data_IF_077350765208
#
_entry.id   IF_077350765208
#
_cell.length_a   1.000
_cell.length_b   1.000
_cell.length_c   1.000
_cell.angle_alpha   90.00
_cell.angle_beta   90.00
_cell.angle_gamma   90.00
#
_symmetry.space_group_name_H-M   'P 1'
#
loop_
_entity.id
_entity.type
_entity.pdbx_description
1 polymer ?
#
# COMPACT_ATOMS: atom_id res chain seq x y z
N UNK A 1 22.90 -12.14 -8.33
CA UNK A 1 22.23 -12.10 -9.12
C UNK A 1 21.58 -10.71 -9.84
N UNK A 2 20.12 -10.68 -10.46
CA UNK A 2 20.27 -9.08 -10.64
C UNK A 2 18.60 -9.01 -10.69
N UNK A 3 18.84 -7.70 -10.18
CA UNK A 3 17.49 -6.74 -9.92
C UNK A 3 16.59 -6.36 -10.42
N UNK A 4 15.04 -5.69 -10.97
CA UNK A 4 14.97 -4.24 -11.62
C UNK A 4 15.28 -3.18 -10.75
N UNK A 5 15.57 -2.11 -11.57
CA UNK A 5 15.52 -1.01 -10.92
C UNK A 5 14.46 -0.31 -11.24
N UNK A 6 13.57 0.30 -10.62
CA UNK A 6 12.36 1.58 -10.49
C UNK A 6 13.15 3.10 -11.04
N UNK A 7 12.06 3.76 -11.38
CA UNK A 7 12.04 5.04 -12.25
C UNK A 7 11.46 6.28 -11.17
N UNK A 8 12.37 6.54 -10.62
CA UNK A 8 12.34 7.71 -9.53
C UNK A 8 11.11 8.92 -9.97
N UNK A 9 11.71 9.46 -10.83
CA UNK A 9 11.08 10.74 -11.06
C UNK A 9 9.28 10.33 -11.69
N UNK A 10 8.94 8.89 -12.25
CA UNK A 10 8.08 8.14 -12.24
C UNK A 10 7.00 7.82 -11.22
N UNK A 11 7.22 7.41 -9.87
CA UNK A 11 6.68 6.69 -8.76
C UNK A 11 7.10 7.61 -7.38
N UNK A 12 8.10 8.61 -7.34
CA UNK A 12 8.23 9.40 -6.09
C UNK A 12 6.72 9.97 -6.38
N UNK A 13 6.81 10.57 -5.67
CA UNK A 13 5.52 11.75 -5.28
C UNK A 13 6.31 13.09 -5.39
N UNK A 14 5.32 13.70 -6.30
CA UNK A 14 5.79 15.29 -6.72
C UNK A 14 5.80 16.02 -4.90
N UNK A 15 5.34 15.68 -4.12
CA UNK A 15 6.05 16.35 -2.76
C UNK A 15 6.87 15.81 -2.01
N UNK A 16 7.50 14.73 -2.51
CA UNK A 16 8.55 14.02 -2.25
C UNK A 16 9.70 14.67 -2.72
N UNK A 17 9.64 14.30 -4.52
CA UNK A 17 10.50 15.07 -5.50
C UNK A 17 11.13 16.57 -4.95
N UNK A 18 10.06 17.63 -4.48
CA UNK A 18 10.26 18.91 -4.21
C UNK A 18 10.57 18.95 -2.52
N UNK A 19 10.40 17.71 -1.92
CA UNK A 19 11.56 17.82 -0.64
C UNK A 19 12.89 17.46 -0.51
N UNK A 20 13.12 16.34 -1.79
CA UNK A 20 14.37 15.83 -1.72
C UNK A 20 15.25 16.78 -2.72
N UNK A 21 14.93 17.67 -3.36
CA UNK A 21 15.19 19.00 -3.86
C UNK A 21 15.47 19.86 -2.93
N UNK A 22 14.80 20.48 -2.17
CA UNK A 22 14.93 21.32 -0.93
C UNK A 22 15.81 21.14 -0.28
N UNK A 23 15.97 19.87 0.12
CA UNK A 23 17.02 19.38 1.51
C UNK A 23 18.11 18.41 1.04
N UNK A 24 18.17 18.06 0.09
CA UNK A 24 19.47 16.93 -0.77
C UNK A 24 19.63 17.90 -1.89
N UNK A 25 19.04 18.90 -2.47
CA UNK A 25 19.79 19.18 -3.47
C UNK A 25 19.60 18.49 -4.90
N UNK A 26 19.77 19.06 -6.16
CA UNK A 26 19.55 18.15 -7.44
C UNK A 26 20.47 16.90 -7.66
N UNK A 27 21.37 16.74 -6.76
CA UNK A 27 22.22 15.77 -7.28
C UNK A 27 21.70 14.27 -6.66
N UNK A 28 20.86 14.07 -6.13
CA UNK A 28 19.67 13.32 -5.55
C UNK A 28 19.31 12.41 -6.70
N UNK A 29 18.81 13.14 -7.56
CA UNK A 29 18.31 12.87 -9.18
C UNK A 29 18.96 12.25 -9.93
N UNK A 30 20.12 13.28 -10.04
CA UNK A 30 21.23 12.87 -11.03
C UNK A 30 22.25 11.25 -10.99
N UNK A 31 22.05 10.92 -9.13
CA UNK A 31 23.56 9.84 -8.73
C UNK A 31 22.50 9.38 -7.68
N UNK A 32 21.07 8.68 -8.10
CA UNK A 32 20.08 8.16 -7.46
C UNK A 32 20.70 6.76 -6.37
N UNK A 33 21.58 5.92 -7.04
CA UNK A 33 22.78 4.84 -6.77
C UNK A 33 23.88 5.41 -5.62
N UNK A 34 23.60 6.51 -5.75
CA UNK A 34 25.25 7.10 -4.82
C UNK A 34 24.78 7.22 -3.11
N UNK A 35 24.98 6.59 -2.27
CA UNK A 35 24.67 6.99 -0.89
C UNK A 35 25.04 8.31 -0.25
N UNK A 36 25.89 9.05 -0.76
CA UNK A 36 26.66 9.84 -0.51
C UNK A 36 25.42 10.92 -0.85
N UNK A 37 24.93 11.38 -2.19
CA UNK A 37 23.62 11.94 -1.96
C UNK A 37 22.61 12.30 -1.40
N UNK A 38 22.47 11.03 -0.49
CA UNK A 38 21.42 10.97 0.52
C UNK A 38 21.68 11.36 1.52
N UNK A 39 22.64 11.08 1.88
CA UNK A 39 23.05 11.97 3.37
C UNK A 39 22.46 12.81 4.24
N UNK A 40 22.16 13.66 3.50
CA UNK A 40 21.78 15.06 3.92
C UNK A 40 20.19 14.70 4.29
N UNK A 41 19.45 13.53 4.08
CA UNK A 41 18.19 13.22 4.71
C UNK A 41 18.30 13.18 5.98
N UNK A 42 19.94 12.82 6.60
CA UNK A 42 19.65 12.73 8.61
C UNK A 42 19.92 13.88 8.96
N UNK A 43 20.14 15.37 8.12
CA UNK A 43 19.98 16.23 8.63
C UNK A 43 18.82 17.09 8.75
N UNK A 44 17.40 16.41 8.51
CA UNK A 44 16.31 16.46 8.01
C UNK A 44 15.42 16.31 9.43
N UNK A 45 14.85 17.35 10.44
CA UNK A 45 13.91 16.82 11.34
C UNK A 45 12.90 15.61 11.25
N UNK A 46 12.70 14.91 12.13
CA UNK A 46 11.60 13.99 11.85
C UNK A 46 10.59 14.23 12.03
N UNK A 47 10.27 15.05 12.62
CA UNK A 47 8.80 16.27 12.21
C UNK A 47 8.64 16.70 10.70
N UNK A 48 9.41 16.77 9.59
CA UNK A 48 9.47 17.54 8.63
C UNK A 48 9.23 15.88 8.05
N UNK A 49 9.69 14.99 8.13
CA UNK A 49 9.51 13.52 7.38
C UNK A 49 8.14 13.19 7.62
N UNK A 50 7.76 13.22 9.13
CA UNK A 50 5.93 12.87 9.35
C UNK A 50 5.25 13.87 8.89
N UNK A 51 5.37 15.13 8.98
CA UNK A 51 4.42 16.23 8.17
C UNK A 51 4.42 15.29 6.75
N UNK A 52 5.15 15.32 6.07
CA UNK A 52 5.52 15.02 4.77
C UNK A 52 4.68 13.44 4.84
N UNK A 53 4.73 12.63 5.63
CA UNK A 53 4.07 11.14 5.31
C UNK A 53 2.54 11.51 5.65
N UNK A 54 2.31 12.26 6.49
CA UNK A 54 0.76 12.58 7.28
C UNK A 54 -0.06 12.85 5.84
N UNK A 55 0.71 14.42 5.19
CA UNK A 55 0.08 14.60 4.00
C UNK A 55 -0.06 13.75 2.86
N UNK A 56 0.76 12.88 2.61
CA UNK A 56 0.06 11.85 1.56
C UNK A 56 -0.64 10.98 1.70
N UNK A 57 -0.60 10.53 3.42
CA UNK A 57 -1.58 9.63 3.65
C UNK A 57 -3.14 10.25 3.88
N UNK A 58 -3.48 11.63 4.11
CA UNK A 58 -4.48 12.05 3.76
C UNK A 58 -4.93 11.92 2.35
N UNK A 59 -3.95 12.37 1.52
CA UNK A 59 -4.40 12.34 -0.01
C UNK A 59 -4.85 11.18 -0.78
N UNK A 60 -4.11 10.16 0.03
CA UNK A 60 -4.76 8.86 -0.29
C UNK A 60 -5.84 8.31 -0.07
N UNK A 61 -6.17 8.82 1.36
CA UNK A 61 -7.86 8.49 2.05
C UNK A 61 -8.81 9.48 1.63
N UNK A 62 -8.63 10.14 1.34
CA UNK A 62 -9.82 11.37 -0.08
C UNK A 62 -9.96 10.37 -1.42
N UNK A 63 -8.36 10.01 -1.76
CA UNK A 63 -8.61 8.99 -3.35
C UNK A 63 -9.37 7.93 -2.70
N UNK A 64 -9.12 6.96 -1.28
CA UNK A 64 -9.63 5.92 -1.50
C UNK A 64 -11.39 5.81 -1.10
N UNK A 65 -11.82 7.10 -0.46
CA UNK A 65 -13.47 7.32 -0.07
C UNK A 65 -13.91 8.28 -1.26
N UNK A 66 -13.26 8.34 -2.10
CA UNK A 66 -13.66 8.92 -3.31
C UNK A 66 -14.29 7.81 -4.21
N UNK A 67 -12.99 7.06 -4.55
CA UNK A 67 -13.16 5.64 -5.65
C UNK A 67 -14.51 4.49 -5.42
N UNK A 68 -13.95 4.56 -3.76
CA UNK A 68 -14.51 3.44 -3.58
C UNK A 68 -16.46 3.30 -3.30
N UNK A 69 -16.48 5.03 -3.16
CA UNK A 69 -17.98 5.61 -3.32
C UNK A 69 -18.41 5.40 -4.81
N UNK A 70 -17.66 6.18 -5.63
CA UNK A 70 -18.13 6.21 -7.00
C UNK A 70 -18.59 4.90 -7.48
N UNK A 71 -17.41 3.46 -7.28
CA UNK A 71 -17.83 2.57 -7.46
C UNK A 71 -18.92 1.64 -7.08
N UNK A 72 -19.31 1.43 -5.26
CA UNK A 72 -19.93 1.42 -4.83
C UNK A 72 -21.46 1.48 -5.43
N UNK A 73 -21.43 3.35 -5.92
CA UNK A 73 -22.79 3.44 -6.21
C UNK A 73 -23.09 3.00 -7.91
N UNK A 74 -21.85 2.79 -8.52
CA UNK A 74 -21.88 2.08 -10.01
C UNK A 74 -22.85 0.99 -9.91
N UNK A 75 -22.21 0.18 -8.51
CA UNK A 75 -22.48 -1.23 -8.50
C UNK A 75 -23.94 -1.23 -7.89
N UNK A 76 -24.93 -0.47 -7.81
CA UNK A 76 -25.69 -0.17 -7.14
C UNK A 76 -26.12 -0.53 -5.68
N UNK A 77 -24.80 -0.55 -4.88
CA UNK A 77 -24.92 -0.57 -3.15
C UNK A 77 -25.08 0.58 -2.66
N UNK A 78 -26.02 -0.19 -1.45
CA UNK A 78 -26.90 0.50 -0.64
C UNK A 78 -26.03 1.78 -0.25
N UNK A 79 -26.59 3.49 -0.53
CA UNK A 79 -26.23 4.23 -0.10
C UNK A 79 -25.85 4.20 1.30
N UNK A 80 -26.82 3.74 2.43
CA UNK A 80 -26.88 4.44 3.65
C UNK A 80 -25.67 3.17 4.01
N UNK A 81 -25.07 2.01 3.66
CA UNK A 81 -23.77 0.99 4.17
C UNK A 81 -22.54 1.65 3.76
N UNK A 82 -22.44 2.38 2.43
CA UNK A 82 -20.64 2.82 2.03
C UNK A 82 -20.60 4.22 2.98
N UNK A 83 -22.13 5.12 3.51
CA UNK A 83 -21.75 6.17 4.37
C UNK A 83 -20.77 5.31 5.41
N UNK A 84 -21.69 4.54 6.08
CA UNK A 84 -20.80 4.14 7.40
C UNK A 84 -19.43 2.93 7.11
N UNK A 85 -18.88 2.73 6.33
CA UNK A 85 -17.73 2.17 5.76
C UNK A 85 -17.09 3.56 5.32
N UNK A 86 -17.09 4.21 4.71
CA UNK A 86 -16.30 5.99 4.69
C UNK A 86 -16.10 6.35 6.06
N UNK A 87 -17.02 6.12 7.14
CA UNK A 87 -16.44 6.73 7.76
C UNK A 87 -15.45 6.37 8.82
N UNK A 88 -15.73 4.88 8.97
CA UNK A 88 -14.68 4.03 9.77
C UNK A 88 -13.29 3.96 8.70
N UNK A 89 -13.02 4.58 7.61
CA UNK A 89 -11.44 5.29 7.46
C UNK A 89 -11.18 6.16 8.44
N UNK A 90 -9.57 5.38 9.51
CA UNK A 90 -9.30 6.50 10.40
C UNK A 90 -8.34 7.08 10.00
N UNK A 91 -8.09 8.18 9.78
CA UNK A 91 -6.49 8.54 9.54
C UNK A 91 -5.43 8.34 10.04
N UNK A 92 -5.79 8.21 11.46
CA UNK A 92 -4.74 7.65 12.85
C UNK A 92 -4.39 6.44 12.75
N UNK A 93 -5.15 5.53 11.70
CA UNK A 93 -5.00 4.14 11.83
C UNK A 93 -4.11 3.79 11.33
N UNK A 94 -2.83 2.84 11.59
CA UNK A 94 -1.75 2.19 10.58
C UNK A 94 -2.22 1.67 9.56
N UNK A 95 -2.01 2.04 8.01
CA UNK A 95 -2.32 2.21 6.87
C UNK A 95 -1.62 0.70 6.71
N UNK A 96 -1.78 -0.73 6.16
CA UNK A 96 -1.08 -1.66 5.77
C UNK A 96 -1.49 -1.94 4.11
N UNK A 97 -0.87 -1.45 2.79
CA UNK A 97 -1.23 -1.96 1.74
C UNK A 97 -0.42 -3.45 1.12
N UNK A 98 -1.05 -3.73 0.48
CA UNK A 98 -1.23 -4.97 -0.20
C UNK A 98 -1.50 -5.04 -1.65
N UNK A 99 -0.55 -4.59 -3.06
CA UNK A 99 -1.51 -4.50 -4.19
C UNK A 99 -0.03 -5.01 -4.84
N UNK A 100 -0.84 -5.75 -5.52
CA UNK A 100 0.25 -6.67 -7.00
C UNK A 100 -0.89 -7.79 -7.58
N UNK A 101 -0.26 -8.07 -9.00
CA UNK A 101 -1.01 -9.50 -9.65
C UNK A 101 -1.06 -10.58 -8.66
N UNK A 102 -2.46 -10.80 -8.00
CA UNK A 102 -2.49 -12.25 -7.74
C UNK A 102 -2.26 -13.09 -7.99
N UNK A 103 -1.56 -13.87 -7.69
CA UNK A 103 -0.77 -15.15 -8.11
C UNK A 103 -0.48 -16.25 -6.62
N UNK A 104 -0.74 -17.59 -6.31
CA UNK A 104 -0.54 -18.09 -5.38
C UNK A 104 0.62 -17.90 -4.72
N UNK A 105 2.16 -18.18 -5.02
CA UNK A 105 3.27 -17.69 -4.39
C UNK A 105 3.34 -16.34 -3.96
N UNK A 106 1.80 -15.54 -4.21
CA UNK A 106 1.96 -14.20 -3.60
C UNK A 106 1.40 -14.01 -2.18
N UNK A 107 1.07 -15.23 -1.95
CA UNK A 107 0.23 -15.64 -0.41
C UNK A 107 -0.50 -14.32 -0.09
N UNK A 108 -1.27 -13.64 -0.61
CA UNK A 108 -2.18 -12.93 -0.63
C UNK A 108 -3.25 -13.34 0.77
N UNK A 109 -3.32 -14.91 1.09
CA UNK A 109 -3.90 -15.78 1.69
C UNK A 109 -3.67 -15.69 3.36
N UNK A 110 -2.27 -15.44 3.00
CA UNK A 110 -1.50 -15.47 4.22
C UNK A 110 -2.31 -14.80 5.86
N UNK A 111 -2.63 -13.43 5.39
CA UNK A 111 -3.50 -13.29 6.54
C UNK A 111 -4.59 -13.19 7.42
N UNK A 112 -5.28 -14.36 6.41
CA UNK A 112 -6.28 -14.80 6.55
C UNK A 112 -6.47 -16.34 7.10
N UNK A 113 -5.60 -16.82 7.44
CA UNK A 113 -5.00 -17.78 8.11
C UNK A 113 -5.63 -17.83 9.30
N UNK A 114 -5.47 -17.04 10.38
CA UNK A 114 -6.43 -16.99 11.56
C UNK A 114 -7.03 -15.76 12.08
N UNK A 115 -8.13 -15.77 11.55
CA UNK A 115 -9.37 -14.53 11.37
C UNK A 115 -9.69 -14.12 12.77
N UNK A 116 -9.63 -14.98 13.83
CA UNK A 116 -9.72 -14.62 15.07
C UNK A 116 -8.79 -13.55 15.28
N UNK A 117 -7.41 -13.93 15.43
CA UNK A 117 -6.27 -12.86 16.21
C UNK A 117 -6.47 -11.83 14.25
N UNK A 118 -6.65 -11.75 13.64
CA UNK A 118 -6.78 -10.39 13.35
C UNK A 118 -7.54 -9.55 13.40
N UNK A 119 -9.30 -10.52 13.76
CA UNK A 119 -10.41 -9.19 14.00
C UNK A 119 -9.40 -8.94 15.81
N UNK A 120 -8.69 -9.49 16.31
CA UNK A 120 -8.58 -8.45 17.42
C UNK A 120 -7.24 -7.77 17.44
N UNK A 121 -6.62 -7.67 16.07
CA UNK A 121 -5.98 -6.41 15.68
C UNK A 121 -6.37 -5.19 15.03
N UNK A 122 -7.47 -5.60 14.39
CA UNK A 122 -7.96 -4.34 13.51
C UNK A 122 -8.92 -3.97 14.34
N UNK A 123 -9.52 -4.75 15.14
CA UNK A 123 -10.59 -4.08 16.43
C UNK A 123 -9.75 -3.63 17.90
N UNK A 124 -8.08 -3.49 18.01
CA UNK A 124 -8.08 -2.93 18.88
C UNK A 124 -8.24 -0.87 19.06
N UNK A 125 -8.57 -0.28 19.42
CA UNK A 125 -9.11 1.00 19.61
C UNK A 125 -8.08 2.00 19.59
N UNK A 126 -6.83 1.22 20.91
CA UNK A 126 -5.58 1.90 20.76
C UNK A 126 -4.94 2.06 20.17
N UNK A 127 -4.60 0.63 19.32
CA UNK A 127 -3.52 0.93 18.03
C UNK A 127 -4.42 0.15 16.58
N UNK A 128 -5.52 1.36 15.80
CA UNK A 128 -5.67 1.08 15.01
C UNK A 128 -5.41 0.60 13.93
N UNK A 129 -5.90 -0.38 13.34
CA UNK A 129 -4.85 -0.79 11.81
C UNK A 129 -5.88 -1.11 10.88
N UNK A 130 -5.74 -0.79 9.81
CA UNK A 130 -6.36 -0.79 8.50
C UNK A 130 -5.44 -1.58 7.53
N UNK A 131 -6.53 -2.08 6.45
CA UNK A 131 -5.61 -3.00 5.35
C UNK A 131 -6.42 -2.47 4.14
N UNK A 132 -5.41 -2.38 3.13
CA UNK A 132 -6.18 -1.72 1.83
C UNK A 132 -5.25 -2.84 0.77
N UNK A 133 -6.17 -3.69 0.14
CA UNK A 133 -5.81 -4.53 -0.80
C UNK A 133 -6.20 -4.01 -2.20
N UNK A 134 -5.68 -4.39 -3.63
CA UNK A 134 -5.17 -3.92 -4.88
C UNK A 134 -4.96 -5.10 -5.96
N UNK A 135 -5.24 -5.12 -6.71
CA UNK A 135 -4.64 -5.69 -7.84
C UNK A 135 -5.76 -7.03 -8.88
N UNK A 136 -5.32 -7.24 -9.58
CA UNK A 136 -5.89 -7.99 -10.74
C UNK A 136 -5.31 -9.65 -10.69
N UNK A 137 -6.21 -10.36 -11.13
CA UNK A 137 -5.37 -11.82 -11.45
C UNK A 137 -6.02 -12.02 -12.95
N UNK A 138 -4.68 -13.01 -13.73
CA UNK A 138 -4.76 -12.99 -14.94
C UNK A 138 -6.60 -13.81 -15.15
N UNK A 139 -6.98 -13.80 -16.27
CA UNK A 139 -8.31 -14.15 -16.68
C UNK A 139 -8.49 -15.93 -16.53
N UNK A 140 -7.04 -16.48 -16.87
CA UNK A 140 -7.04 -17.95 -16.68
C UNK A 140 -6.74 -18.41 -15.51
N UNK A 141 -6.45 -18.01 -14.46
CA UNK A 141 -5.67 -17.86 -13.17
C UNK A 141 -6.82 -17.84 -12.31
N UNK A 142 -7.94 -19.01 -12.28
CA UNK A 142 -8.74 -19.23 -11.35
C UNK A 142 -8.42 -19.57 -9.58
N UNK A 143 -7.21 -19.73 -9.53
CA UNK A 143 -6.83 -19.80 -8.25
C UNK A 143 -6.50 -18.18 -7.46
N UNK A 144 -5.65 -17.28 -8.74
CA UNK A 144 -5.55 -15.88 -8.36
C UNK A 144 -6.82 -15.09 -7.87
N UNK A 145 -8.03 -16.01 -8.86
CA UNK A 145 -9.43 -15.23 -9.22
C UNK A 145 -9.75 -15.48 -7.23
N UNK A 146 -9.74 -16.76 -7.07
CA UNK A 146 -10.03 -16.96 -5.69
C UNK A 146 -9.72 -16.70 -4.31
N UNK A 147 -8.57 -15.88 -4.63
CA UNK A 147 -7.61 -15.23 -3.76
C UNK A 147 -8.34 -13.71 -3.41
N UNK A 148 -8.74 -12.98 -4.76
CA UNK A 148 -9.37 -11.92 -4.70
C UNK A 148 -10.67 -11.90 -3.84
N UNK A 149 -11.61 -12.84 -4.52
CA UNK A 149 -13.05 -13.42 -4.21
C UNK A 149 -12.70 -13.55 -1.98
N UNK A 150 -11.61 -14.51 -2.08
CA UNK A 150 -11.60 -14.47 -0.38
C UNK A 150 -10.86 -13.02 0.93
N UNK A 151 -10.49 -11.96 -0.09
CA UNK A 151 -10.14 -11.01 0.48
C UNK A 151 -11.52 -10.01 0.38
N UNK A 152 -11.97 -10.13 -0.59
CA UNK A 152 -13.84 -9.37 -0.52
C UNK A 152 -14.64 -10.28 0.21
N UNK A 153 -14.58 -11.36 0.50
CA UNK A 153 -15.64 -12.11 1.40
C UNK A 153 -15.54 -11.78 2.72
N UNK A 154 -13.92 -11.90 3.02
CA UNK A 154 -13.81 -11.37 4.79
C UNK A 154 -13.99 -9.92 4.53
N UNK A 155 -13.82 -8.85 4.23
CA UNK A 155 -13.67 -7.64 3.86
C UNK A 155 -15.23 -7.04 4.68
N UNK A 156 -16.49 -7.89 3.93
CA UNK A 156 -17.87 -8.03 4.09
C UNK A 156 -17.95 -8.36 5.16
N UNK A 157 -17.45 -9.47 5.96
CA UNK A 157 -17.46 -10.08 7.31
C UNK A 157 -17.64 -8.54 8.44
N UNK A 158 -19.25 -8.71 9.46
CA UNK A 158 -18.83 -7.69 10.38
C UNK A 158 -18.02 -7.17 11.03
N UNK A 159 -17.24 -7.78 11.64
CA UNK A 159 -15.71 -7.41 12.68
C UNK A 159 -14.66 -7.16 11.50
N UNK A 160 -14.71 -7.15 10.40
CA UNK A 160 -14.10 -6.47 9.05
C UNK A 160 -14.16 -4.97 8.54
N UNK A 161 -15.38 -5.18 8.76
CA UNK A 161 -16.07 -4.13 7.64
C UNK A 161 -15.77 -2.43 8.39
N UNK A 162 -15.01 -1.77 7.18
CA UNK A 162 -14.17 -1.00 7.08
C UNK A 162 -13.09 -0.71 8.17
N UNK A 163 -12.26 -1.87 8.33
CA UNK A 163 -11.20 -2.48 8.63
C UNK A 163 -10.01 -3.12 7.39
N UNK A 164 -10.99 -3.71 6.03
CA UNK A 164 -10.16 -4.29 5.48
C UNK A 164 -10.81 -4.04 3.79
N UNK A 165 -10.15 -3.12 3.09
CA UNK A 165 -10.47 -2.72 1.69
C UNK A 165 -10.13 -3.31 0.46
N UNK A 166 -10.69 -3.76 -0.38
CA UNK A 166 -10.52 -4.03 -1.96
C UNK A 166 -10.38 -2.75 -2.94
N UNK A 167 -9.63 -2.44 -3.01
CA UNK A 167 -9.78 -1.38 -4.62
C UNK A 167 -9.57 -1.63 -5.66
N UNK A 168 -10.85 -1.95 -6.50
CA UNK A 168 -11.03 -2.62 -7.65
C UNK A 168 -10.30 -1.22 -8.60
N UNK A 169 -9.89 -2.23 -9.87
CA UNK A 169 -9.43 -1.30 -11.37
C UNK A 169 -8.61 -0.85 -11.18
N UNK A 170 -7.45 -1.74 -10.27
CA UNK A 170 -5.90 -1.57 -10.05
C UNK A 170 -5.27 -1.48 -11.44
N UNK A 171 -4.64 -0.08 -11.71
CA UNK A 171 -4.00 0.30 -12.50
C UNK A 171 -3.08 1.57 -11.84
N UNK A 172 -2.14 2.09 -12.68
CA UNK A 172 -1.01 2.69 -12.43
C UNK A 172 -1.53 4.15 -11.73
N UNK A 173 -2.86 4.52 -11.60
CA UNK A 173 -2.95 5.86 -10.57
C UNK A 173 -3.55 5.03 -9.33
N UNK A 174 -3.84 4.11 -9.44
CA UNK A 174 -4.10 3.33 -8.14
C UNK A 174 -2.51 3.04 -7.09
N UNK A 175 -2.11 2.73 -7.88
CA UNK A 175 -1.12 1.96 -7.43
C UNK A 175 0.11 3.13 -6.91
N UNK A 176 0.14 4.18 -8.08
CA UNK A 176 0.90 5.53 -7.16
C UNK A 176 -0.13 5.98 -5.97
N UNK A 177 -0.98 6.30 -5.73
CA UNK A 177 -2.10 6.30 -4.69
C UNK A 177 -1.17 5.75 -3.26
N UNK A 178 -1.55 4.11 -3.74
CA UNK A 178 -1.30 3.46 -2.66
C UNK A 178 0.24 3.15 -2.13
N UNK A 179 1.65 3.01 -2.92
CA UNK A 179 2.90 3.22 -2.67
C UNK A 179 3.16 4.63 -2.06
N UNK A 180 2.47 5.72 -1.85
CA UNK A 180 3.10 7.35 -1.52
C UNK A 180 1.72 7.05 -0.37
N UNK A 181 0.56 6.84 -0.19
CA UNK A 181 -0.08 7.00 0.91
C UNK A 181 -0.14 6.14 2.37
N UNK A 182 0.00 4.89 1.91
CA UNK A 182 0.12 3.56 2.82
C UNK A 182 1.55 3.76 3.92
N UNK A 183 1.23 3.09 5.08
CA UNK A 183 2.31 3.12 6.22
C UNK A 183 3.06 2.85 6.13
N UNK A 184 2.93 0.87 5.53
CA UNK A 184 3.55 0.22 5.58
C UNK A 184 3.27 -0.69 4.21
N UNK A 185 3.95 -1.17 3.18
CA UNK A 185 3.79 -2.11 2.10
C UNK A 185 3.93 -3.32 2.77
N UNK A 186 3.08 -4.38 2.60
CA UNK A 186 3.41 -5.64 2.67
C UNK A 186 3.76 -6.81 1.92
N UNK A 187 4.67 -7.25 1.54
CA UNK A 187 4.89 -7.85 0.32
C UNK A 187 5.44 -9.24 1.25
N UNK A 188 4.67 -10.81 0.91
CA UNK A 188 4.69 -11.88 1.33
C UNK A 188 4.93 -12.93 0.59
N UNK A 189 5.86 -13.12 -0.31
CA UNK A 189 6.22 -13.76 -1.32
C UNK A 189 6.34 -15.01 -0.71
N UNK A 190 6.70 -16.51 -1.69
CA UNK A 190 7.00 -17.57 -1.17
C UNK A 190 8.24 -17.90 -1.63
N UNK A 191 8.91 -17.67 -0.92
CA UNK A 191 11.13 -17.56 -1.40
C UNK A 191 11.28 -18.84 -1.88
N UNK A 192 11.94 -19.00 -2.78
CA UNK A 192 12.85 -17.80 -3.28
C UNK A 192 12.12 -17.59 -4.86
N UNK A 193 10.76 -17.39 -4.93
CA UNK A 193 10.20 -17.37 -5.82
C UNK A 193 9.80 -15.89 -6.44
N UNK A 194 10.41 -14.40 -6.02
CA UNK A 194 10.00 -13.24 -6.02
C UNK A 194 10.75 -12.87 -6.67
N UNK A 195 11.16 -13.16 -8.04
CA UNK A 195 12.93 -12.81 -8.68
C UNK A 195 13.35 -10.98 -8.45
N UNK A 196 12.07 -10.02 -8.06
CA UNK A 196 12.66 -8.92 -7.95
C UNK A 196 11.66 -7.69 -6.95
N UNK A 197 10.25 -7.85 -7.24
CA UNK A 197 9.44 -7.19 -6.41
C UNK A 197 9.77 -5.87 -6.27
N UNK A 198 9.74 -4.78 -7.28
CA UNK A 198 9.80 -3.79 -7.34
C UNK A 198 9.09 -2.62 -6.92
N UNK A 199 7.60 -3.05 -6.06
CA UNK A 199 6.76 -2.77 -5.30
C UNK A 199 7.10 -1.82 -4.20
N UNK A 200 7.77 -2.81 -3.41
CA UNK A 200 8.92 -2.26 -2.42
C UNK A 200 9.45 -1.11 -2.33
N UNK A 201 10.37 -1.04 -3.99
CA UNK A 201 11.34 0.14 -4.01
C UNK A 201 10.64 1.21 -4.36
N UNK A 202 9.26 1.08 -5.09
CA UNK A 202 8.53 2.30 -5.04
C UNK A 202 7.99 2.90 -3.56
N UNK A 203 7.22 2.19 -2.90
CA UNK A 203 7.00 2.28 -1.32
C UNK A 203 8.16 2.84 -1.13
N UNK A 204 9.14 3.00 -0.63
CA UNK A 204 10.15 3.33 0.05
C UNK A 204 10.89 4.62 -0.33
N UNK A 205 11.01 5.03 -2.06
CA UNK A 205 11.12 6.28 -2.36
C UNK A 205 10.42 7.07 -1.85
N UNK A 206 8.81 6.90 -1.41
CA UNK A 206 7.81 7.91 -0.95
C UNK A 206 7.78 7.74 0.97
N UNK A 207 8.88 7.09 1.50
CA UNK A 207 8.77 7.09 2.62
C UNK A 207 7.68 5.76 3.70
N UNK A 208 7.27 5.18 2.24
CA UNK A 208 6.28 4.20 2.88
C UNK A 208 7.78 3.05 3.73
N UNK A 209 7.58 2.51 4.76
CA UNK A 209 7.88 0.98 5.16
C UNK A 209 7.68 -0.14 4.26
N UNK A 210 8.40 -0.99 3.60
CA UNK A 210 8.42 -2.47 3.04
C UNK A 210 8.68 -3.21 4.70
N UNK A 211 7.58 -3.93 4.66
CA UNK A 211 7.22 -5.78 5.64
C UNK A 211 7.32 -6.70 4.16
N UNK A 212 8.55 -6.74 4.40
CA UNK A 212 8.52 -7.93 3.22
C UNK A 212 9.19 -9.65 3.68
N UNK A 213 8.96 -10.64 3.15
CA UNK A 213 10.07 -11.37 3.13
C UNK A 213 11.25 -11.12 2.39
N UNK A 214 12.22 -11.91 3.07
CA UNK A 214 13.52 -11.68 2.51
C UNK A 214 13.57 -12.52 0.94
N UNK A 215 13.21 -11.43 0.01
CA UNK A 215 13.44 -12.30 -1.02
C UNK A 215 13.23 -11.13 -2.04
N UNK A 216 13.68 -11.60 -3.36
CA UNK A 216 14.08 -10.46 -4.12
C UNK A 216 14.86 -9.96 -4.50
N UNK A 217 14.87 -8.31 -4.49
CA UNK A 217 15.69 -7.37 -4.12
C UNK A 217 16.12 -6.82 -2.15
N UNK A 218 14.70 -7.31 -1.90
CA UNK A 218 14.98 -7.49 0.06
C UNK A 218 15.88 -8.50 0.32
N UNK A 219 16.67 -8.95 -0.37
CA UNK A 219 17.37 -10.00 0.04
C UNK A 219 18.38 -9.73 0.82
#
# INVERSE_FOLDING_TARGET
>A
YVTNGVHMPTWAASEWKEFYWKNLGPQVFQHQSDPEAWKGIFDVSDQAIWNMRVQLKNKFIEFVKRDFKEKWLKNQGDPSEIVKVLDRINPNALIIGFARRFATYKRAHLLFTDLDRLAKIVNNEQFPVQFVFSGKAHPADGAGQGLIKRIVEVSHMPQFMGKIFFLEDYNMTVAKRLVTGVDIWLNTPTRPLEASGTSGEKAEMNGVLNFSVLDGWWY
#
